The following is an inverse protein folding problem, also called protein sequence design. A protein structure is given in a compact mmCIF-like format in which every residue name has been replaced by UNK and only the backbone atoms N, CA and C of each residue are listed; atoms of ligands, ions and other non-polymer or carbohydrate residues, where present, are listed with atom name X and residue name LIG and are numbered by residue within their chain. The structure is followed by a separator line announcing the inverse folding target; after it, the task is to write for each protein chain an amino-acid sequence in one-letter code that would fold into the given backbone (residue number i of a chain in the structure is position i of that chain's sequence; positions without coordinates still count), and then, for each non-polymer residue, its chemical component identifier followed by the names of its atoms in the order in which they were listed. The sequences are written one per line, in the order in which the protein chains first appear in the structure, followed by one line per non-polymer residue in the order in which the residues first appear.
data_IF_454803240264
#
_entry.id   IF_454803240264
#
_cell.length_a   1.000
_cell.length_b   1.000
_cell.length_c   1.000
_cell.angle_alpha   90.00
_cell.angle_beta   90.00
_cell.angle_gamma   90.00
#
_symmetry.space_group_name_H-M   'P 1'
#
loop_
_entity.id
_entity.type
_entity.pdbx_description
1 polymer ?
#
# COMPACT_ATOMS: atom_id res chain seq x y z
N UNK A 1 -12.19 -8.73 -31.00
CA UNK A 1 -12.86 -8.11 -30.13
C UNK A 1 -13.23 -9.39 -29.04
N UNK A 2 -14.63 -9.69 -29.07
CA UNK A 2 -14.99 -10.91 -27.74
C UNK A 2 -14.04 -11.65 -27.94
N UNK A 3 -13.22 -12.32 -28.11
CA UNK A 3 -12.50 -13.52 -28.48
C UNK A 3 -11.42 -13.32 -27.49
N UNK A 4 -10.71 -12.16 -27.75
CA UNK A 4 -9.45 -11.42 -27.03
C UNK A 4 -9.90 -11.01 -25.63
N UNK A 5 -11.02 -10.15 -25.41
CA UNK A 5 -11.39 -9.72 -24.70
C UNK A 5 -11.80 -10.77 -23.40
N UNK A 6 -12.51 -12.53 -23.33
CA UNK A 6 -12.55 -13.41 -22.86
C UNK A 6 -10.58 -14.04 -22.66
N UNK A 7 -9.87 -14.16 -23.37
CA UNK A 7 -8.28 -14.36 -23.28
C UNK A 7 -7.61 -13.66 -22.35
N UNK A 8 -8.32 -12.71 -22.26
CA UNK A 8 -7.22 -11.42 -21.43
C UNK A 8 -7.51 -11.77 -20.10
N UNK A 9 -8.82 -12.10 -20.04
CA UNK A 9 -9.51 -12.51 -18.45
C UNK A 9 -9.58 -13.75 -18.57
N UNK A 10 -9.29 -14.46 -18.74
CA UNK A 10 -9.05 -16.07 -18.94
C UNK A 10 -10.32 -16.77 -18.58
N UNK A 11 -11.35 -16.01 -19.38
CA UNK A 11 -12.79 -16.89 -19.34
C UNK A 11 -12.78 -17.47 -20.30
N UNK A 12 -12.27 -18.09 -21.79
CA UNK A 12 -12.68 -18.28 -22.57
C UNK A 12 -13.48 -20.09 -22.60
N UNK A 13 -12.55 -20.83 -21.47
CA UNK A 13 -13.34 -21.81 -21.51
C UNK A 13 -14.19 -22.11 -20.90
N UNK A 14 -15.09 -20.78 -20.45
CA UNK A 14 -16.28 -20.99 -19.54
C UNK A 14 -17.65 -19.97 -20.74
N UNK A 15 -17.26 -20.28 -21.65
CA UNK A 15 -18.03 -19.47 -23.31
C UNK A 15 -19.24 -20.08 -23.42
N UNK A 16 -19.21 -21.35 -22.94
CA UNK A 16 -20.89 -22.19 -22.67
C UNK A 16 -21.81 -22.54 -21.42
N UNK A 17 -21.69 -21.65 -20.15
CA UNK A 17 -21.96 -21.74 -18.88
C UNK A 17 -22.67 -20.04 -19.27
N UNK A 18 -24.40 -20.26 -18.56
CA UNK A 18 -24.49 -19.19 -18.16
C UNK A 18 -24.39 -18.06 -17.30
N UNK A 19 -24.35 -16.75 -17.42
CA UNK A 19 -23.94 -16.18 -16.40
C UNK A 19 -24.16 -16.50 -14.51
N UNK A 20 -25.74 -16.98 -14.43
CA UNK A 20 -26.18 -17.45 -13.30
C UNK A 20 -25.24 -18.56 -13.01
N UNK A 21 -24.50 -19.69 -13.53
CA UNK A 21 -23.41 -20.88 -13.27
C UNK A 21 -22.83 -20.11 -13.25
N UNK A 22 -21.88 -19.09 -13.34
CA UNK A 22 -20.69 -19.10 -12.97
C UNK A 22 -20.41 -18.55 -11.38
N UNK A 23 -19.15 -18.99 -10.93
CA UNK A 23 -18.82 -18.20 -9.21
C UNK A 23 -18.47 -17.25 -9.44
N UNK A 24 -18.38 -16.04 -8.35
CA UNK A 24 -18.55 -14.93 -8.07
C UNK A 24 -17.17 -14.35 -9.29
N UNK A 25 -16.11 -14.94 -9.06
CA UNK A 25 -14.30 -14.55 -9.92
C UNK A 25 -14.94 -14.72 -11.39
N UNK A 26 -15.32 -15.39 -11.74
CA UNK A 26 -15.61 -16.11 -12.96
C UNK A 26 -16.74 -14.75 -13.41
N UNK A 27 -17.46 -14.40 -12.68
CA UNK A 27 -18.43 -13.47 -13.13
C UNK A 27 -17.83 -12.50 -13.12
N UNK A 28 -17.41 -11.98 -12.24
CA UNK A 28 -16.37 -10.79 -12.35
C UNK A 28 -15.53 -10.52 -13.64
N UNK A 29 -14.49 -11.59 -14.01
CA UNK A 29 -14.15 -11.40 -15.09
C UNK A 29 -15.00 -11.38 -16.48
N UNK A 30 -15.72 -12.15 -16.19
CA UNK A 30 -17.03 -11.90 -17.06
C UNK A 30 -17.10 -10.84 -17.44
N UNK A 31 -17.42 -9.77 -16.49
CA UNK A 31 -18.24 -8.24 -16.16
C UNK A 31 -16.68 -7.30 -17.35
N UNK A 32 -15.90 -7.77 -16.92
CA UNK A 32 -14.74 -7.16 -16.92
C UNK A 32 -14.25 -7.17 -18.71
N UNK A 33 -14.54 -8.71 -19.01
CA UNK A 33 -14.54 -9.14 -20.59
C UNK A 33 -15.28 -7.77 -21.77
N UNK A 34 -16.58 -7.95 -20.64
CA UNK A 34 -18.07 -6.99 -21.27
C UNK A 34 -17.27 -5.61 -21.53
N UNK A 35 -16.56 -5.19 -20.77
CA UNK A 35 -16.30 -3.59 -20.63
C UNK A 35 -15.12 -3.62 -21.64
N UNK A 36 -14.33 -4.57 -21.81
CA UNK A 36 -13.09 -4.07 -22.56
C UNK A 36 -13.37 -4.71 -24.16
N UNK A 37 -14.22 -5.44 -24.46
CA UNK A 37 -14.87 -5.76 -25.62
C UNK A 37 -14.96 -4.92 -26.82
N UNK A 38 -14.97 -4.01 -26.57
CA UNK A 38 -14.95 -2.50 -27.25
C UNK A 38 -13.40 -2.12 -27.23
N UNK A 39 -12.56 -2.71 -26.80
CA UNK A 39 -11.26 -2.01 -27.15
C UNK A 39 -10.97 -0.80 -26.53
N UNK A 40 -11.26 -0.12 -25.01
CA UNK A 40 -11.19 1.29 -24.73
C UNK A 40 -9.53 1.74 -24.51
N UNK A 41 -9.30 3.16 -24.95
CA UNK A 41 -8.35 3.60 -24.07
C UNK A 41 -8.35 4.05 -23.61
N UNK A 42 -9.54 3.87 -22.84
CA UNK A 42 -9.43 4.63 -21.01
C UNK A 42 -10.12 4.05 -20.25
N UNK A 43 -9.34 3.06 -19.29
CA UNK A 43 -10.65 2.14 -18.47
C UNK A 43 -10.49 2.61 -17.05
N UNK A 44 -11.54 2.36 -16.20
CA UNK A 44 -11.74 2.59 -14.92
C UNK A 44 -12.05 1.29 -14.54
N UNK A 45 -10.99 1.01 -13.56
CA UNK A 45 -11.48 -0.40 -12.36
C UNK A 45 -11.77 0.17 -11.00
N UNK A 46 -12.76 -0.01 -10.90
CA UNK A 46 -12.91 0.36 -9.31
C UNK A 46 -13.64 -0.94 -8.48
N UNK A 47 -12.32 -1.24 -7.67
CA UNK A 47 -11.76 -2.39 -6.78
C UNK A 47 -12.40 -3.62 -7.54
N UNK A 48 -11.92 -4.02 -8.70
CA UNK A 48 -11.98 -5.31 -9.46
C UNK A 48 -11.86 -6.25 -8.60
N UNK A 49 -11.05 -6.27 -7.79
CA UNK A 49 -10.71 -7.74 -6.86
C UNK A 49 -11.43 -7.89 -5.75
N UNK A 50 -12.11 -7.09 -5.24
CA UNK A 50 -12.96 -7.09 -3.91
C UNK A 50 -13.86 -8.25 -3.42
N UNK A 51 -14.03 -9.16 -3.13
CA UNK A 51 -14.87 -10.55 -2.75
C UNK A 51 -14.38 -11.68 -3.79
N UNK A 52 -13.01 -11.62 -4.76
CA UNK A 52 -12.86 -12.22 -5.80
C UNK A 52 -11.55 -13.55 -4.99
N UNK A 53 -12.06 -14.89 -5.41
CA UNK A 53 -10.72 -15.93 -4.85
C UNK A 53 -9.54 -15.46 -5.33
N UNK A 54 -8.50 -16.12 -4.93
CA UNK A 54 -7.12 -15.54 -5.37
C UNK A 54 -6.81 -15.50 -6.57
N UNK A 55 -7.36 -17.34 -7.17
CA UNK A 55 -6.87 -17.78 -8.66
C UNK A 55 -7.84 -16.33 -9.12
N UNK A 56 -8.82 -16.42 -9.11
CA UNK A 56 -9.46 -15.31 -10.18
C UNK A 56 -8.67 -13.53 -10.09
N UNK A 57 -8.74 -13.54 -8.60
CA UNK A 57 -7.92 -12.26 -8.36
C UNK A 57 -6.36 -12.24 -9.22
N UNK A 58 -5.82 -12.97 -9.11
CA UNK A 58 -3.99 -13.33 -10.13
C UNK A 58 -4.80 -12.78 -11.25
N UNK A 59 -5.55 -14.08 -12.07
CA UNK A 59 -6.27 -13.47 -13.50
C UNK A 59 -6.57 -12.12 -13.94
N UNK A 60 -7.24 -11.85 -13.13
CA UNK A 60 -7.48 -9.92 -13.19
C UNK A 60 -6.47 -9.23 -13.14
N UNK A 61 -5.84 -9.21 -12.27
CA UNK A 61 -4.13 -8.66 -12.29
C UNK A 61 -3.79 -8.69 -13.58
N UNK A 62 -3.27 -10.30 -14.10
CA UNK A 62 -2.52 -10.29 -15.36
C UNK A 62 -3.05 -9.87 -16.11
N UNK A 63 -4.69 -9.99 -16.57
CA UNK A 63 -5.42 -9.33 -17.62
C UNK A 63 -5.75 -7.57 -17.46
N UNK A 64 -5.31 -6.91 -16.89
CA UNK A 64 -5.33 -5.95 -16.51
C UNK A 64 -3.85 -5.15 -16.84
N UNK A 65 -2.82 -5.82 -16.25
CA UNK A 65 -1.43 -5.57 -16.62
C UNK A 65 -1.13 -5.67 -18.80
N UNK A 66 -1.89 -6.99 -19.12
CA UNK A 66 -2.10 -6.80 -20.72
C UNK A 66 -2.35 -6.14 -21.37
N UNK A 67 -3.39 -5.08 -20.57
CA UNK A 67 -4.54 -4.28 -21.29
C UNK A 67 -3.85 -3.11 -21.41
N UNK A 68 -2.99 -2.56 -20.11
CA UNK A 68 -2.03 -1.33 -20.32
C UNK A 68 -0.78 -1.99 -21.25
N UNK A 69 -0.09 -2.85 -21.39
CA UNK A 69 1.01 -3.18 -22.44
C UNK A 69 0.15 -3.04 -23.88
N UNK A 70 -0.71 -3.54 -23.88
CA UNK A 70 -1.60 -3.33 -25.48
C UNK A 70 -2.08 -1.56 -25.47
N UNK A 71 -1.30 -0.75 -24.88
CA UNK A 71 -2.04 0.56 -24.76
C UNK A 71 -2.81 1.25 -24.09
N UNK A 72 -3.74 0.57 -23.35
CA UNK A 72 -5.01 1.15 -22.23
C UNK A 72 -4.06 1.78 -21.56
N UNK A 73 -4.73 3.72 -21.27
CA UNK A 73 -4.16 4.08 -20.03
C UNK A 73 -5.53 3.60 -19.16
N UNK A 74 -5.32 2.80 -17.62
CA UNK A 74 -6.02 2.42 -16.64
C UNK A 74 -5.62 3.21 -15.66
N UNK A 75 -7.38 3.72 -15.13
CA UNK A 75 -7.34 4.15 -13.54
C UNK A 75 -7.99 2.93 -12.55
N UNK A 76 -7.14 2.85 -11.29
CA UNK A 76 -7.32 1.64 -10.97
C UNK A 76 -7.79 1.89 -9.55
N UNK A 77 -8.51 1.33 -8.53
CA UNK A 77 -8.63 2.07 -7.56
C UNK A 77 -8.38 0.44 -6.61
N UNK A 78 -7.75 0.84 -5.41
CA UNK A 78 -8.14 -0.46 -4.61
C UNK A 78 -7.32 -0.42 -3.14
N UNK A 79 -7.85 -1.09 -2.26
CA UNK A 79 -7.42 -0.74 -1.08
C UNK A 79 -6.60 -1.64 -0.52
N UNK A 80 -6.09 -2.64 -1.38
CA UNK A 80 -4.82 -3.37 -1.23
C UNK A 80 -3.88 -2.81 -2.03
N UNK A 81 -2.75 -2.72 -1.11
CA UNK A 81 -1.69 -1.98 -1.47
C UNK A 81 -0.98 -2.62 -2.19
N UNK A 82 -0.70 -3.73 -2.18
CA UNK A 82 -0.03 -4.59 -2.92
C UNK A 82 0.03 -4.70 -4.49
N UNK A 83 -1.92 -4.35 -4.59
CA UNK A 83 -2.26 -4.83 -5.85
C UNK A 83 -2.00 -3.45 -6.80
N UNK A 84 -1.66 -2.03 -5.85
CA UNK A 84 -1.54 -0.67 -6.55
C UNK A 84 -0.04 -0.83 -6.67
N UNK A 85 0.61 -1.32 -5.68
CA UNK A 85 3.10 -1.47 -5.77
C UNK A 85 2.58 -2.40 -6.82
N UNK A 86 2.33 -3.48 -7.38
CA UNK A 86 1.86 -4.35 -8.63
C UNK A 86 2.00 -3.66 -9.79
N UNK A 87 0.71 -2.88 -9.78
CA UNK A 87 0.28 -2.79 -11.02
C UNK A 87 0.08 -1.25 -11.29
N UNK A 88 1.02 -0.25 -10.67
CA UNK A 88 0.51 1.38 -10.24
C UNK A 88 1.66 2.01 -11.02
N UNK A 89 2.09 2.80 -11.99
CA UNK A 89 3.56 3.35 -12.33
C UNK A 89 3.37 4.84 -11.26
N UNK A 90 1.65 5.42 -11.21
CA UNK A 90 1.78 6.65 -10.20
C UNK A 90 0.40 6.05 -9.37
N UNK A 91 0.91 6.62 -7.83
CA UNK A 91 -0.45 6.46 -7.06
C UNK A 91 -0.48 7.88 -6.28
N UNK A 92 -2.17 8.11 -6.58
CA UNK A 92 -2.84 9.02 -5.46
C UNK A 92 -3.24 8.10 -4.47
N UNK A 93 -2.82 9.13 -3.65
CA UNK A 93 -3.37 8.43 -1.93
C UNK A 93 -4.63 9.60 -1.75
N UNK A 94 -5.60 8.98 -1.18
CA UNK A 94 -6.98 10.00 -0.77
C UNK A 94 -7.94 9.88 -0.10
N UNK A 95 -7.93 10.66 1.63
CA UNK A 95 -8.24 10.76 2.53
C UNK A 95 -9.35 11.87 2.62
N UNK A 96 -11.01 11.23 3.06
CA UNK A 96 -11.93 11.67 3.08
C UNK A 96 -12.11 13.02 1.89
N UNK A 97 -12.35 12.46 0.67
CA UNK A 97 -12.19 13.38 -0.62
C UNK A 97 -11.43 13.86 -0.89
N UNK A 98 -9.95 14.18 -0.11
CA UNK A 98 -9.04 14.68 0.08
C UNK A 98 -7.46 13.90 -0.90
N UNK A 99 -7.20 14.88 -1.81
CA UNK A 99 -5.41 14.31 -2.42
C UNK A 99 -4.69 14.41 -1.20
N UNK A 100 -4.04 13.49 -0.58
CA UNK A 100 -3.24 12.96 0.62
C UNK A 100 -1.37 13.52 -0.30
N UNK A 101 -1.50 12.94 -1.17
CA UNK A 101 0.23 12.73 -1.80
C UNK A 101 -0.08 12.36 -3.00
N UNK A 102 0.38 12.10 -4.25
CA UNK A 102 0.40 11.73 -5.64
C UNK A 102 2.58 11.65 -5.81
N UNK A 103 2.42 10.15 -6.60
CA UNK A 103 3.45 10.12 -7.15
C UNK A 103 3.45 8.64 -7.66
N UNK A 104 5.22 8.54 -7.71
CA UNK A 104 5.58 7.22 -8.07
C UNK A 104 5.75 6.73 -6.70
N UNK A 105 5.67 4.62 -6.25
CA UNK A 105 6.18 4.15 -5.33
C UNK A 105 7.15 4.53 -4.59
N UNK A 106 8.75 5.13 -5.30
CA UNK A 106 9.32 5.07 -4.59
C UNK A 106 9.74 6.35 -3.75
N UNK A 107 8.85 7.36 -5.25
CA UNK A 107 8.62 8.89 -4.38
C UNK A 107 7.53 8.81 -3.21
N UNK A 108 6.84 7.95 -2.68
CA UNK A 108 5.61 7.89 -1.96
C UNK A 108 6.40 7.45 -0.68
N UNK A 109 7.54 6.41 -0.90
CA UNK A 109 7.91 5.76 0.36
C UNK A 109 9.29 6.53 0.53
N UNK A 110 9.53 7.49 0.16
CA UNK A 110 10.51 8.35 0.15
C UNK A 110 9.96 9.49 1.61
N UNK A 111 8.77 10.06 1.08
CA UNK A 111 8.13 10.62 1.93
C UNK A 111 7.70 10.02 3.30
N UNK A 112 7.67 9.28 3.53
CA UNK A 112 7.25 8.10 4.68
C UNK A 112 8.71 8.25 5.27
N UNK A 113 10.17 7.41 4.38
CA UNK A 113 11.32 7.26 5.25
C UNK A 113 12.04 8.78 5.79
N UNK A 114 11.29 9.51 5.63
CA UNK A 114 11.35 10.99 6.26
C UNK A 114 11.52 11.08 7.95
N UNK A 115 10.34 9.69 8.43
CA UNK A 115 10.26 9.35 9.45
C UNK A 115 10.99 7.74 10.08
N UNK A 116 11.98 8.11 10.77
CA UNK A 116 12.44 7.16 11.74
C UNK A 116 11.64 6.90 13.13
N UNK A 117 11.25 5.60 13.33
CA UNK A 117 10.82 4.98 14.82
C UNK A 117 11.59 4.29 15.32
N UNK A 118 12.42 4.81 16.61
CA UNK A 118 13.64 3.92 17.34
C UNK A 118 12.73 3.29 18.78
N UNK A 119 11.90 2.26 18.97
CA UNK A 119 11.96 1.85 20.04
C UNK A 119 12.82 0.69 20.77
N UNK A 120 13.21 1.24 22.15
CA UNK A 120 13.95 0.53 23.30
C UNK A 120 12.58 0.26 24.58
N UNK A 121 13.51 -1.09 24.61
CA UNK A 121 12.80 -1.36 26.14
C UNK A 121 13.40 -0.91 27.43
N UNK A 122 13.43 -0.17 27.86
CA UNK A 122 13.73 0.20 29.45
C UNK A 122 12.56 0.33 31.00
N UNK A 123 13.27 -0.32 31.18
CA UNK A 123 12.46 -0.35 33.14
C UNK A 123 11.82 0.34 33.46
N UNK A 124 12.22 1.78 33.44
CA UNK A 124 11.55 3.16 34.02
C UNK A 124 11.91 4.06 33.41
N UNK A 125 11.56 5.20 33.39
CA UNK A 125 11.68 6.19 32.75
C UNK A 125 11.25 7.47 33.60
N UNK A 126 11.83 8.72 34.28
CA UNK A 126 11.36 9.42 35.16
C UNK A 126 10.83 10.76 33.88
N UNK A 127 9.54 11.68 34.41
CA UNK A 127 9.63 12.53 33.46
C UNK A 127 10.49 13.26 32.85
N UNK A 128 11.67 13.70 34.02
CA UNK A 128 12.46 14.78 33.33
C UNK A 128 12.85 14.26 32.37
N UNK A 129 13.55 12.72 32.55
CA UNK A 129 13.78 12.31 30.89
C UNK A 129 13.47 12.18 29.79
N UNK A 130 11.93 11.96 30.12
CA UNK A 130 11.26 11.78 29.16
C UNK A 130 11.31 12.89 28.15
N UNK A 131 10.76 14.47 29.25
CA UNK A 131 10.76 15.60 28.53
C UNK A 131 12.08 16.22 27.77
N UNK A 132 13.11 15.49 28.42
CA UNK A 132 14.65 15.19 28.07
C UNK A 132 15.10 14.87 26.27
N UNK A 133 13.66 14.14 26.30
CA UNK A 133 13.65 13.24 25.03
C UNK A 133 13.32 13.54 23.98
N UNK A 134 12.17 14.30 24.35
CA UNK A 134 11.49 15.21 23.58
C UNK A 134 12.27 16.43 22.58
N UNK A 135 12.85 17.05 23.11
CA UNK A 135 14.18 17.69 22.91
C UNK A 135 15.04 17.55 22.11
N UNK A 136 14.86 15.80 21.78
CA UNK A 136 16.42 15.79 20.43
C UNK A 136 15.95 16.19 19.39
N UNK A 137 16.89 16.42 18.61
CA UNK A 137 16.35 16.56 17.49
C UNK A 137 16.26 15.91 16.28
N UNK A 138 14.81 16.58 15.94
CA UNK A 138 14.22 15.64 14.47
C UNK A 138 12.92 15.19 15.38
N UNK A 139 13.19 14.75 16.60
CA UNK A 139 12.09 14.10 17.83
C UNK A 139 11.07 14.85 17.52
N UNK A 140 9.72 14.49 17.23
CA UNK A 140 8.55 15.08 17.03
C UNK A 140 7.65 14.74 18.11
N UNK A 141 7.40 12.93 18.07
CA UNK A 141 6.67 12.27 19.22
C UNK A 141 7.88 11.40 20.18
N UNK A 142 7.29 11.54 21.38
CA UNK A 142 8.16 10.71 22.29
C UNK A 142 7.12 10.02 23.26
N UNK A 143 7.06 8.63 23.16
CA UNK A 143 5.79 7.87 24.30
C UNK A 143 6.67 6.94 25.13
N UNK A 144 5.89 6.79 26.40
CA UNK A 144 6.95 5.78 27.36
C UNK A 144 5.99 4.56 27.63
N UNK A 145 5.53 3.86 27.79
CA UNK A 145 4.42 2.98 28.17
C UNK A 145 5.02 1.19 28.41
N UNK A 146 4.42 0.78 29.26
CA UNK A 146 4.47 -0.37 29.92
C UNK A 146 5.63 -1.05 29.67
N UNK A 147 6.98 -0.19 30.12
CA UNK A 147 8.59 -0.30 29.96
C UNK A 147 8.79 -0.28 28.53
N UNK A 148 8.00 0.33 27.11
CA UNK A 148 8.22 0.57 25.92
C UNK A 148 8.29 2.08 25.58
N UNK A 149 9.80 2.51 25.52
CA UNK A 149 10.14 3.93 24.83
C UNK A 149 9.90 3.73 23.24
N UNK A 150 9.47 4.84 22.78
CA UNK A 150 8.85 5.20 21.49
C UNK A 150 8.98 6.48 21.23
N UNK A 151 10.49 6.58 20.49
CA UNK A 151 10.60 8.12 19.66
C UNK A 151 10.35 8.37 18.14
N UNK A 152 9.57 9.47 17.83
CA UNK A 152 9.09 9.69 16.22
C UNK A 152 10.68 10.84 15.95
N UNK A 153 11.15 10.53 15.02
CA UNK A 153 11.81 11.66 14.31
C UNK A 153 11.39 11.45 12.92
N UNK A 154 11.70 13.05 12.07
CA UNK A 154 11.02 14.12 10.82
C UNK A 154 12.34 13.95 10.30
N UNK A 155 12.75 12.65 9.75
CA UNK A 155 14.26 13.07 9.08
C UNK A 155 15.33 12.95 9.90
N UNK A 156 16.64 12.91 9.30
CA UNK A 156 18.08 13.40 9.66
C UNK A 156 18.50 11.62 9.74
N UNK A 157 19.89 11.52 9.75
CA UNK A 157 20.58 10.38 9.79
C UNK A 157 21.20 10.50 11.15
N UNK A 158 21.21 9.03 11.49
CA UNK A 158 21.94 8.81 13.19
C UNK A 158 21.35 9.05 13.99
N UNK A 159 19.73 9.18 14.11
CA UNK A 159 19.04 8.93 15.07
C UNK A 159 19.36 8.61 16.08
N UNK A 160 19.56 7.10 15.55
CA UNK A 160 19.30 5.47 16.57
C UNK A 160 20.85 6.47 18.00
N UNK A 161 22.10 6.98 17.13
CA UNK A 161 23.09 7.26 17.85
C UNK A 161 22.87 8.43 19.09
N UNK A 162 22.32 9.22 18.71
CA UNK A 162 21.36 10.32 19.83
C UNK A 162 20.94 9.82 20.57
N UNK A 163 19.97 8.73 20.58
CA UNK A 163 19.24 8.20 21.43
C UNK A 163 19.94 6.85 22.16
N UNK A 164 20.90 6.39 22.13
CA UNK A 164 22.03 5.47 22.80
C UNK A 164 22.80 6.31 23.47
N UNK A 165 23.26 7.62 22.48
CA UNK A 165 24.49 8.25 23.61
C UNK A 165 23.38 9.03 25.08
N UNK A 166 22.20 9.31 24.50
CA UNK A 166 21.39 9.92 25.87
C UNK A 166 21.35 8.91 26.67
N UNK A 167 20.72 8.21 26.76
CA UNK A 167 20.37 6.44 27.63
C UNK A 167 21.53 6.18 28.50
N UNK A 168 23.12 6.33 27.25
CA UNK A 168 24.35 5.85 28.40
C UNK A 168 24.69 7.29 28.72
N UNK A 169 24.57 8.03 28.82
CA UNK A 169 24.90 9.51 29.89
C UNK A 169 24.18 9.59 31.19
N UNK A 170 22.72 8.87 30.91
CA UNK A 170 21.88 8.69 32.14
C UNK A 170 21.57 7.26 32.63
N UNK A 171 22.43 6.77 32.66
CA UNK A 171 22.58 5.27 32.94
C UNK A 171 21.56 4.64 33.02
N UNK A 172 20.23 4.62 31.87
CA UNK A 172 19.56 3.88 31.51
C UNK A 172 20.08 2.50 30.77
N UNK A 173 19.33 1.55 31.87
CA UNK A 173 19.85 0.37 31.21
C UNK A 173 18.73 -0.18 30.05
N UNK A 174 19.01 -0.62 29.11
CA UNK A 174 17.84 -1.01 27.95
C UNK A 174 18.21 -2.06 27.10
N UNK A 175 17.46 -2.96 26.46
CA UNK A 175 17.44 -4.24 25.50
C UNK A 175 16.85 -4.17 24.61
#
# INVERSE_FOLDING_TARGET
NVKEAKDIVHIADYSKFLPKKLSGGLLRRLNIACGIAHKPKLIFFDEPTVAVDPQSRNKILEGIKRLNRDGATIIYTSHYMEEVEQLCDRILIMDKGKALALGTKDELKRMIKNTETINVEIADLSEAQLDSLKQLHNAYQVSFENGQLRIYFSGGRHNIIHVLDYLEQNNLSFG
#
